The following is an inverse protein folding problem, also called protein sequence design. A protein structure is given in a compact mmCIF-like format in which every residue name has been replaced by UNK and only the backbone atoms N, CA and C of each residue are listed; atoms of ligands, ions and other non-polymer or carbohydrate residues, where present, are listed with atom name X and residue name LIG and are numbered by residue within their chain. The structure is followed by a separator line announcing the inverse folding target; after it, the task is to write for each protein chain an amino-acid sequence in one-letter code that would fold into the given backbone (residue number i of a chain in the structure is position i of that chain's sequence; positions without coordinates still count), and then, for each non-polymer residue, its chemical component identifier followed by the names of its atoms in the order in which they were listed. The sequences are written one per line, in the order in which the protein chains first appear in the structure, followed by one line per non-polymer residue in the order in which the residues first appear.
data_IF_860659268630
#
_entry.id   IF_860659268630
#
_cell.length_a   1.000
_cell.length_b   1.000
_cell.length_c   1.000
_cell.angle_alpha   90.00
_cell.angle_beta   90.00
_cell.angle_gamma   90.00
#
_symmetry.space_group_name_H-M   'P 1'
#
loop_
_entity.id
_entity.type
_entity.pdbx_description
1 polymer ?
#
# COMPACT_ATOMS: atom_id res chain seq x y z
N UNK A 1 -18.41 -5.19 -58.80
CA UNK A 1 -18.56 -4.52 -57.71
C UNK A 1 -19.12 -5.38 -56.42
N UNK A 2 -18.27 -5.65 -55.50
CA UNK A 2 -18.47 -7.00 -54.95
C UNK A 2 -18.12 -5.61 -52.93
N UNK A 3 -19.62 -5.51 -52.76
CA UNK A 3 -19.29 -4.64 -51.36
C UNK A 3 -19.20 -6.03 -50.47
N UNK A 4 -18.13 -5.81 -49.62
CA UNK A 4 -17.34 -6.66 -48.32
C UNK A 4 -18.24 -5.77 -47.13
N UNK A 5 -18.98 -6.25 -46.38
CA UNK A 5 -19.79 -5.93 -45.53
C UNK A 5 -19.14 -6.67 -44.17
N UNK A 6 -18.35 -5.83 -43.53
CA UNK A 6 -17.94 -5.99 -42.36
C UNK A 6 -18.31 -5.92 -41.35
N UNK A 7 -18.73 -7.00 -40.35
CA UNK A 7 -19.41 -7.58 -39.63
C UNK A 7 -18.59 -6.51 -38.67
N UNK A 8 -18.78 -5.91 -37.74
CA UNK A 8 -17.93 -5.82 -36.03
C UNK A 8 -19.10 -6.41 -35.06
N UNK A 9 -18.71 -7.44 -35.03
CA UNK A 9 -19.07 -8.56 -33.85
C UNK A 9 -18.77 -7.35 -32.69
N UNK A 10 -19.69 -6.64 -32.32
CA UNK A 10 -19.67 -5.88 -30.99
C UNK A 10 -19.71 -6.78 -29.70
N UNK A 11 -18.81 -7.15 -29.09
CA UNK A 11 -18.67 -7.99 -27.57
C UNK A 11 -20.13 -7.49 -27.09
N UNK A 12 -20.96 -8.18 -26.61
CA UNK A 12 -21.78 -8.07 -25.41
C UNK A 12 -21.18 -8.08 -24.53
N UNK A 13 -21.46 -6.88 -23.21
CA UNK A 13 -21.30 -6.94 -22.05
C UNK A 13 -21.23 -8.28 -21.34
N UNK A 14 -20.39 -8.49 -20.25
CA UNK A 14 -21.26 -9.81 -20.05
C UNK A 14 -22.20 -9.36 -18.97
N UNK A 15 -23.34 -10.13 -18.79
CA UNK A 15 -24.69 -9.40 -18.15
C UNK A 15 -24.35 -10.65 -16.62
N UNK A 16 -24.21 -9.85 -15.52
CA UNK A 16 -24.32 -9.79 -14.45
C UNK A 16 -23.30 -8.82 -13.72
N UNK A 17 -22.48 -8.46 -13.70
CA UNK A 17 -21.21 -7.64 -13.22
C UNK A 17 -21.52 -5.89 -13.12
N UNK A 18 -22.48 -5.23 -11.66
CA UNK A 18 -23.17 -4.02 -11.64
C UNK A 18 -21.37 -3.49 -12.10
N UNK A 19 -21.85 -2.22 -13.19
CA UNK A 19 -20.99 -1.14 -13.80
C UNK A 19 -20.34 -0.72 -12.58
N UNK A 20 -19.47 -0.84 -12.35
CA UNK A 20 -17.88 0.04 -11.71
C UNK A 20 -17.40 1.22 -12.59
N UNK A 21 -18.22 2.39 -11.72
CA UNK A 21 -17.88 4.15 -12.78
C UNK A 21 -16.41 4.23 -12.60
N UNK A 22 -15.59 4.12 -11.33
CA UNK A 22 -13.88 4.11 -10.98
C UNK A 22 -13.23 3.26 -11.71
N UNK A 23 -13.76 1.84 -11.84
CA UNK A 23 -13.26 0.75 -12.20
C UNK A 23 -12.49 0.42 -13.71
N UNK A 24 -11.44 -0.07 -13.55
CA UNK A 24 -10.88 -0.63 -15.06
C UNK A 24 -9.92 -2.25 -14.81
N UNK A 25 -10.86 -2.78 -15.62
CA UNK A 25 -10.38 -4.18 -15.83
C UNK A 25 -9.00 -3.93 -16.47
N UNK A 26 -7.98 -4.25 -16.11
CA UNK A 26 -6.46 -4.45 -16.81
C UNK A 26 -6.14 -5.85 -17.00
N UNK A 27 -5.19 -5.76 -17.93
CA UNK A 27 -4.22 -7.37 -18.28
C UNK A 27 -3.79 -8.02 -17.40
N UNK A 28 -3.25 -7.24 -16.37
CA UNK A 28 -2.71 -7.59 -15.15
C UNK A 28 -2.31 -6.47 -14.22
N UNK A 29 -1.59 -6.98 -12.59
CA UNK A 29 -1.19 -5.93 -11.55
C UNK A 29 -0.08 -4.95 -12.33
N UNK A 30 0.57 -5.45 -12.73
CA UNK A 30 2.14 -4.93 -13.52
C UNK A 30 0.95 -3.73 -14.81
N UNK A 31 0.31 -4.05 -15.18
CA UNK A 31 -0.17 -2.92 -16.52
C UNK A 31 -0.95 -2.09 -15.93
N UNK A 32 -1.69 -2.84 -14.71
CA UNK A 32 -2.48 -1.65 -13.74
C UNK A 32 -1.52 -0.52 -12.94
N UNK A 33 0.07 -1.14 -11.98
CA UNK A 33 1.06 -0.57 -11.93
C UNK A 33 1.58 0.52 -12.57
N UNK A 34 1.60 0.60 -13.94
CA UNK A 34 2.34 0.85 -15.26
C UNK A 34 1.56 2.02 -15.52
N UNK A 35 0.03 2.03 -15.14
CA UNK A 35 -0.91 3.13 -15.62
C UNK A 35 -0.75 4.27 -14.80
N UNK A 36 -0.49 3.49 -13.14
CA UNK A 36 -0.12 4.61 -11.77
C UNK A 36 1.24 5.11 -11.96
N UNK A 37 2.21 4.49 -12.87
CA UNK A 37 3.18 5.43 -13.03
C UNK A 37 3.81 6.39 -14.00
N UNK A 38 2.72 6.21 -14.73
CA UNK A 38 2.50 7.47 -16.10
C UNK A 38 2.00 8.71 -15.87
N UNK A 39 1.46 8.51 -14.16
CA UNK A 39 1.37 10.10 -13.55
C UNK A 39 2.61 10.75 -13.43
N UNK A 40 4.01 10.08 -13.42
CA UNK A 40 5.17 10.46 -12.95
C UNK A 40 4.92 10.80 -11.81
N UNK A 41 4.94 9.99 -10.87
CA UNK A 41 5.01 10.83 -9.10
C UNK A 41 6.45 10.87 -8.93
N UNK A 42 6.27 12.14 -8.04
CA UNK A 42 7.62 12.69 -7.52
C UNK A 42 8.06 11.74 -6.06
N UNK A 43 6.38 11.30 -5.41
CA UNK A 43 6.17 10.42 -4.36
C UNK A 43 5.48 9.13 -4.75
N UNK A 44 5.84 8.08 -4.75
CA UNK A 44 4.34 6.84 -4.93
C UNK A 44 4.63 6.23 -3.30
N UNK A 45 3.39 6.53 -2.81
CA UNK A 45 2.98 6.19 -1.57
C UNK A 45 1.83 4.17 -1.82
N UNK A 46 2.57 3.66 -1.52
CA UNK A 46 2.26 2.37 -1.38
C UNK A 46 1.64 1.36 -0.14
N UNK A 47 0.28 1.54 -0.15
CA UNK A 47 -0.45 0.99 0.81
C UNK A 47 -0.50 -0.19 0.88
N UNK A 48 -0.86 -0.79 2.09
CA UNK A 48 -1.45 -2.37 1.83
C UNK A 48 -2.56 -2.53 2.97
N UNK A 49 -3.65 -2.93 2.59
CA UNK A 49 -4.46 -3.79 3.69
C UNK A 49 -3.60 -5.09 4.16
N UNK A 50 -3.00 -5.45 5.81
CA UNK A 50 -2.37 -6.35 6.10
C UNK A 50 -2.60 -7.42 6.27
N UNK A 51 -2.15 -8.83 5.90
CA UNK A 51 -2.61 -10.00 6.39
C UNK A 51 -2.63 -10.26 7.72
N UNK A 52 -3.22 -11.21 8.43
CA UNK A 52 -3.89 -11.43 9.56
C UNK A 52 -3.99 -12.62 10.04
N UNK A 53 -2.97 -13.22 11.07
CA UNK A 53 -2.99 -14.57 11.37
C UNK A 53 -4.22 -14.82 11.36
N UNK A 54 -4.13 -16.23 10.30
CA UNK A 54 -5.71 -17.31 10.20
C UNK A 54 -6.17 -16.82 8.73
N UNK A 55 -5.69 -15.68 8.26
CA UNK A 55 -6.03 -15.49 6.49
C UNK A 55 -5.55 -16.73 5.71
N UNK A 56 -6.58 -16.62 4.77
CA UNK A 56 -6.11 -17.79 3.44
C UNK A 56 -4.74 -17.71 3.23
N UNK A 57 -4.18 -18.31 3.22
CA UNK A 57 -2.34 -18.56 2.61
C UNK A 57 -2.42 -18.66 1.46
N UNK A 58 -1.99 -17.00 0.59
CA UNK A 58 -1.81 -16.79 -0.62
C UNK A 58 -1.12 -15.58 -0.23
N UNK A 59 -0.32 -15.08 -1.60
CA UNK A 59 0.92 -14.60 -1.41
C UNK A 59 0.33 -12.84 -0.71
N UNK A 60 1.27 -12.22 0.08
CA UNK A 60 0.51 -11.35 0.45
C UNK A 60 0.84 -10.05 -0.35
N UNK A 61 0.62 -8.85 -0.03
CA UNK A 61 0.10 -7.56 -0.58
C UNK A 61 1.83 -7.18 -0.97
N UNK A 62 3.04 -7.13 0.24
CA UNK A 62 3.91 -7.21 0.23
C UNK A 62 5.05 -8.15 -0.67
N UNK A 63 4.71 -9.11 -0.41
CA UNK A 63 5.01 -10.72 -1.44
C UNK A 63 5.36 -9.96 -3.20
N UNK A 64 3.59 -9.77 -3.41
CA UNK A 64 3.22 -9.30 -4.65
C UNK A 64 3.72 -8.03 -5.44
N UNK A 65 4.16 -7.18 -4.62
CA UNK A 65 4.95 -5.95 -4.45
C UNK A 65 5.93 -6.20 -5.10
N UNK A 66 7.00 -6.78 -4.07
CA UNK A 66 8.45 -7.58 -3.73
C UNK A 66 8.28 -7.88 -5.79
N UNK A 67 7.63 -8.84 -5.67
CA UNK A 67 8.14 -9.51 -7.00
C UNK A 67 7.62 -8.95 -8.12
N UNK A 68 6.49 -9.14 -8.44
CA UNK A 68 5.89 -8.74 -9.43
C UNK A 68 6.06 -6.93 -10.09
N UNK A 69 5.66 -6.22 -9.24
CA UNK A 69 5.15 -4.42 -9.52
C UNK A 69 6.85 -3.65 -9.06
N UNK A 70 8.07 -4.18 -7.83
CA UNK A 70 8.98 -3.40 -7.80
C UNK A 70 10.36 -3.50 -8.94
N UNK A 71 10.27 -4.42 -9.86
CA UNK A 71 11.07 -4.49 -10.85
C UNK A 71 10.55 -3.34 -11.69
N UNK A 72 9.41 -3.26 -12.09
CA UNK A 72 9.03 -1.97 -12.97
C UNK A 72 9.65 -0.42 -12.75
N UNK A 73 9.88 -0.35 -11.59
CA UNK A 73 10.46 0.70 -10.55
C UNK A 73 11.82 0.88 -11.14
N UNK A 74 13.02 0.02 -11.31
CA UNK A 74 14.27 0.10 -11.49
C UNK A 74 14.78 0.99 -12.50
N UNK A 75 16.21 2.11 -11.55
CA UNK A 75 16.72 2.69 -12.02
C UNK A 75 15.61 4.39 -12.35
N UNK A 76 14.55 4.46 -11.23
CA UNK A 76 13.32 5.32 -11.35
C UNK A 76 13.51 5.54 -9.52
N UNK A 77 13.88 4.95 -8.71
CA UNK A 77 13.49 4.99 -7.30
C UNK A 77 14.91 5.42 -6.77
N UNK A 78 15.20 6.74 -6.22
CA UNK A 78 16.60 6.77 -5.26
C UNK A 78 16.26 6.34 -3.52
N UNK A 79 15.29 6.64 -3.53
CA UNK A 79 15.05 6.23 -1.77
C UNK A 79 13.26 5.51 -1.50
N UNK A 80 13.68 4.76 -0.51
CA UNK A 80 12.59 4.03 0.08
C UNK A 80 12.38 4.04 1.77
N UNK A 81 11.07 4.78 1.90
CA UNK A 81 10.78 4.36 3.16
C UNK A 81 9.93 3.62 3.46
N UNK A 82 10.13 2.80 4.66
CA UNK A 82 9.43 2.15 4.88
C UNK A 82 8.87 2.13 6.26
N UNK A 83 7.20 1.73 6.59
CA UNK A 83 7.09 1.75 8.06
C UNK A 83 7.17 0.18 8.79
N UNK A 84 8.53 0.51 9.26
CA UNK A 84 9.31 -0.63 10.14
C UNK A 84 10.10 -0.24 11.02
N UNK A 85 10.86 -0.42 11.79
CA UNK A 85 11.62 -0.31 13.05
C UNK A 85 12.31 -1.59 13.14
N UNK A 86 13.41 -1.17 13.70
CA UNK A 86 14.68 -1.98 14.32
C UNK A 86 14.77 -2.25 16.22
N UNK A 87 14.10 -2.92 16.30
CA UNK A 87 14.22 -3.20 17.81
C UNK A 87 15.54 -3.67 17.90
N UNK A 88 16.54 -2.62 19.31
CA UNK A 88 17.82 -2.66 19.25
C UNK A 88 17.85 -2.84 20.82
N UNK A 89 17.29 -3.49 21.66
CA UNK A 89 17.30 -3.50 23.07
C UNK A 89 17.64 -2.20 24.38
N UNK A 90 17.71 -1.37 23.88
CA UNK A 90 18.30 -0.32 24.66
C UNK A 90 16.96 0.61 25.08
N UNK A 91 16.21 -0.12 25.16
CA UNK A 91 14.54 0.73 25.33
C UNK A 91 14.30 -0.41 26.80
N UNK A 92 14.60 -1.66 27.05
CA UNK A 92 14.50 -2.73 28.03
C UNK A 92 13.12 -3.07 27.55
N UNK A 93 12.41 -2.79 28.82
CA UNK A 93 11.03 -3.05 28.84
C UNK A 93 9.75 -2.60 28.52
N UNK A 94 9.95 -1.40 28.51
CA UNK A 94 9.02 -0.37 27.59
C UNK A 94 9.16 -0.62 26.34
N UNK A 95 10.81 -1.74 25.48
CA UNK A 95 10.61 -1.83 23.86
C UNK A 95 9.51 -3.08 23.80
N UNK A 96 10.44 -4.42 24.83
CA UNK A 96 9.74 -5.47 25.07
C UNK A 96 7.92 -5.43 24.99
N UNK A 97 7.46 -4.95 25.97
CA UNK A 97 5.78 -4.14 26.00
C UNK A 97 5.65 -3.58 24.57
N UNK A 98 6.28 -2.95 24.60
CA UNK A 98 5.20 -2.03 23.01
C UNK A 98 5.06 -3.20 22.02
N UNK A 99 6.07 -3.96 21.49
CA UNK A 99 6.38 -4.82 20.47
C UNK A 99 5.39 -6.22 20.30
N UNK A 100 5.48 -6.74 21.71
CA UNK A 100 4.30 -7.54 22.53
C UNK A 100 3.20 -6.93 21.83
N UNK A 101 2.81 -5.85 22.22
CA UNK A 101 1.40 -5.13 22.42
C UNK A 101 1.08 -4.80 20.99
N UNK A 102 1.73 -4.23 20.03
CA UNK A 102 1.84 -4.61 18.47
C UNK A 102 1.57 -5.86 18.06
N UNK A 103 2.22 -6.56 18.17
CA UNK A 103 2.12 -8.20 17.92
C UNK A 103 0.96 -8.53 18.15
N UNK A 104 0.49 -8.85 19.37
CA UNK A 104 -0.89 -8.91 19.52
C UNK A 104 -1.97 -8.17 19.56
N UNK A 105 -1.90 -6.99 18.87
CA UNK A 105 -3.16 -6.33 18.29
C UNK A 105 -3.12 -5.90 17.00
N UNK A 106 -2.03 -5.98 16.24
CA UNK A 106 -2.22 -6.40 14.27
C UNK A 106 -2.24 -7.80 13.99
N UNK A 107 -1.75 -8.62 14.79
CA UNK A 107 -2.36 -10.34 14.57
C UNK A 107 -1.13 -10.15 13.21
N UNK A 108 -0.17 -10.34 12.92
CA UNK A 108 0.36 -10.10 11.36
C UNK A 108 1.39 -11.32 11.70
N UNK A 109 1.13 -12.29 10.30
CA UNK A 109 2.00 -13.39 10.43
C UNK A 109 3.26 -13.21 10.80
N UNK A 110 4.27 -14.20 11.64
CA UNK A 110 5.79 -14.20 11.42
C UNK A 110 6.41 -13.64 10.26
N UNK A 111 5.88 -14.44 8.85
CA UNK A 111 6.49 -14.29 7.74
C UNK A 111 6.21 -12.55 7.15
N UNK A 112 5.62 -12.06 7.71
CA UNK A 112 5.90 -10.21 7.36
C UNK A 112 7.04 -9.70 7.70
N UNK A 113 7.94 -10.16 8.73
CA UNK A 113 9.54 -9.80 8.69
C UNK A 113 10.14 -10.46 7.89
N UNK A 114 10.04 -11.36 6.86
CA UNK A 114 11.02 -11.99 6.46
C UNK A 114 10.63 -11.85 4.92
N UNK A 115 9.38 -10.75 4.44
CA UNK A 115 8.67 -10.29 3.50
C UNK A 115 9.20 -8.94 3.35
N UNK A 116 9.17 -8.15 4.47
CA UNK A 116 9.93 -6.87 4.80
C UNK A 116 11.66 -6.72 4.67
N UNK A 117 12.03 -7.65 5.02
CA UNK A 117 13.54 -7.86 5.06
C UNK A 117 13.86 -8.08 3.45
N UNK A 118 13.00 -8.70 2.80
CA UNK A 118 13.02 -9.04 1.03
C UNK A 118 12.76 -7.86 0.29
N UNK A 119 12.05 -7.37 0.46
CA UNK A 119 11.65 -5.87 0.01
C UNK A 119 12.93 -5.19 0.20
N UNK A 120 13.59 -4.87 1.51
CA UNK A 120 14.42 -3.90 1.74
C UNK A 120 15.94 -4.83 0.98
N UNK A 121 16.12 -5.87 0.95
CA UNK A 121 17.53 -6.43 0.40
C UNK A 121 17.16 -6.53 -1.46
N UNK A 122 15.84 -6.49 -1.74
CA UNK A 122 15.72 -6.67 -3.23
C UNK A 122 15.79 -4.72 -3.59
N UNK A 123 15.27 -3.88 -2.91
CA UNK A 123 15.63 -2.40 -3.30
C UNK A 123 17.47 -1.74 -3.12
N UNK A 124 18.00 -2.57 -2.32
CA UNK A 124 19.14 -2.12 -1.82
C UNK A 124 19.87 -2.75 -3.16
N UNK A 125 19.49 -4.10 -3.23
CA UNK A 125 20.35 -4.72 -4.78
C UNK A 125 20.25 -3.74 -6.29
N UNK A 126 18.73 -2.87 -6.26
CA UNK A 126 18.43 -1.98 -7.11
C UNK A 126 19.67 -0.42 -7.11
N UNK A 127 19.94 -0.75 -6.18
CA UNK A 127 20.64 0.28 -5.70
C UNK A 127 19.55 1.61 -4.92
N UNK A 128 18.74 1.33 -4.25
CA UNK A 128 17.83 2.30 -3.82
C UNK A 128 18.41 2.14 -2.28
N UNK A 129 18.60 4.12 -1.90
CA UNK A 129 18.64 3.93 -0.73
C UNK A 129 17.39 3.99 0.70
N UNK A 130 17.47 2.45 1.35
CA UNK A 130 16.47 2.67 2.15
C UNK A 130 16.38 3.39 3.21
N UNK A 131 15.73 3.50 4.60
CA UNK A 131 15.24 4.31 5.29
C UNK A 131 14.29 3.17 5.88
N UNK A 132 14.28 3.18 6.96
CA UNK A 132 13.67 2.39 8.53
C UNK A 132 12.88 3.59 9.43
N UNK A 133 12.24 3.33 9.85
CA UNK A 133 11.55 4.39 11.20
C UNK A 133 12.85 4.39 12.29
N UNK A 134 13.04 5.16 12.77
CA UNK A 134 13.57 5.58 14.57
C UNK A 134 13.10 5.65 15.17
N UNK A 135 12.82 4.71 16.12
CA UNK A 135 11.84 4.72 17.35
C UNK A 135 12.85 4.75 18.64
N UNK A 136 12.31 5.94 18.98
CA UNK A 136 13.20 5.50 20.58
C UNK A 136 12.33 5.33 21.94
N UNK A 137 13.03 5.57 23.39
CA UNK A 137 12.21 4.85 24.25
C UNK A 137 10.94 5.70 25.06
N UNK A 138 10.74 7.02 23.99
CA UNK A 138 9.52 7.66 24.59
C UNK A 138 8.60 7.26 23.37
N UNK A 139 9.14 7.05 22.91
CA UNK A 139 8.10 6.66 21.65
C UNK A 139 7.65 5.58 21.69
N UNK A 140 7.86 4.04 22.12
CA UNK A 140 7.79 2.83 22.87
C UNK A 140 6.79 3.01 24.02
N UNK A 141 6.95 3.81 25.06
CA UNK A 141 6.26 4.76 25.83
C UNK A 141 4.96 5.13 25.77
N UNK A 142 4.76 6.06 24.78
CA UNK A 142 3.63 6.52 23.77
C UNK A 142 3.03 5.55 23.07
N UNK A 143 3.06 4.23 22.62
CA UNK A 143 2.64 3.28 22.03
C UNK A 143 1.52 2.70 23.22
N UNK A 144 1.52 2.75 24.44
CA UNK A 144 1.05 2.14 25.31
C UNK A 144 0.16 2.80 26.08
N UNK A 145 -1.02 2.45 26.51
CA UNK A 145 -1.77 2.80 27.65
C UNK A 145 -1.54 2.31 29.26
N UNK A 146 -2.45 3.03 30.39
CA UNK A 146 -1.82 3.04 31.32
C UNK A 146 -1.70 1.50 32.08
N UNK A 147 -2.47 0.18 31.36
CA UNK A 147 -2.32 -1.09 31.50
C UNK A 147 -1.30 -1.63 30.67
N UNK A 148 -0.61 -0.93 29.86
CA UNK A 148 0.73 -1.35 29.09
C UNK A 148 0.21 -2.05 27.99
N UNK A 149 -1.44 -1.95 27.55
CA UNK A 149 -1.88 -2.54 26.22
C UNK A 149 -1.42 -1.45 24.96
N UNK A 150 -1.98 -1.70 24.06
CA UNK A 150 -1.52 -0.95 22.85
C UNK A 150 -2.61 0.19 23.04
N UNK A 151 -2.20 1.43 22.87
CA UNK A 151 -2.87 2.53 22.52
C UNK A 151 -2.51 2.46 20.94
N UNK A 152 -3.68 2.12 20.01
CA UNK A 152 -4.11 2.41 18.87
C UNK A 152 -4.02 3.93 18.46
N UNK A 153 -4.91 4.61 19.13
CA UNK A 153 -4.67 6.04 18.11
C UNK A 153 -3.21 6.63 18.60
N UNK A 154 -2.44 6.56 19.74
CA UNK A 154 -0.91 6.50 19.85
C UNK A 154 -0.33 5.84 18.80
N UNK A 155 -0.34 4.95 18.78
CA UNK A 155 0.44 3.88 17.84
C UNK A 155 0.19 4.75 16.47
N UNK A 156 -0.84 4.85 15.95
CA UNK A 156 -1.09 5.57 14.72
C UNK A 156 -0.66 6.82 13.75
N UNK A 157 -1.00 7.45 15.42
CA UNK A 157 -0.32 8.38 15.09
C UNK A 157 1.50 8.94 15.02
N UNK A 158 1.60 7.80 16.01
CA UNK A 158 3.37 8.05 16.04
C UNK A 158 3.73 7.14 14.33
N UNK A 159 3.39 6.54 13.91
CA UNK A 159 4.21 5.96 12.69
C UNK A 159 3.80 7.40 11.85
N UNK A 160 2.78 7.67 11.62
CA UNK A 160 2.16 8.50 10.67
C UNK A 160 3.34 9.85 10.70
N UNK A 161 3.72 10.18 12.13
CA UNK A 161 4.71 11.30 12.42
C UNK A 161 6.01 10.83 11.83
N UNK A 162 6.04 9.88 12.26
CA UNK A 162 7.66 9.01 12.23
C UNK A 162 8.09 9.02 10.69
N UNK A 163 7.02 8.69 9.69
CA UNK A 163 7.06 8.32 8.24
C UNK A 163 7.08 9.93 7.51
N UNK A 164 5.96 10.48 8.13
CA UNK A 164 6.17 12.38 7.33
C UNK A 164 7.38 12.67 8.07
N UNK A 165 8.03 12.60 9.05
CA UNK A 165 8.94 12.91 9.24
C UNK A 165 10.19 12.51 8.49
N UNK A 166 10.74 11.35 8.27
CA UNK A 166 11.61 10.49 7.62
C UNK A 166 11.23 10.93 5.66
N UNK A 167 10.00 10.96 5.18
CA UNK A 167 10.16 11.36 3.79
C UNK A 167 10.39 12.47 3.89
N UNK A 168 9.76 13.71 4.60
CA UNK A 168 10.33 14.99 4.13
C UNK A 168 11.90 15.53 4.87
N UNK A 169 12.27 14.50 5.44
CA UNK A 169 13.99 14.93 5.64
C UNK A 169 14.63 13.73 4.10
N UNK A 170 14.03 13.24 3.64
CA UNK A 170 14.36 12.80 2.26
C UNK A 170 14.25 13.75 1.39
N UNK A 171 13.28 14.31 1.49
CA UNK A 171 13.00 15.50 0.09
C UNK A 171 14.00 16.48 0.33
N UNK A 172 14.09 16.96 1.62
CA UNK A 172 14.68 18.07 1.87
C UNK A 172 16.29 17.66 1.76
N UNK A 173 16.76 16.61 1.60
CA UNK A 173 18.24 16.36 1.63
C UNK A 173 18.35 16.21 -0.21
N UNK A 174 17.49 16.04 -0.88
CA UNK A 174 17.11 15.78 -2.39
C UNK A 174 17.53 14.30 -2.35
N UNK A 175 17.38 13.38 -1.82
CA UNK A 175 17.41 12.21 -1.95
C UNK A 175 16.48 11.11 -2.80
N UNK A 176 15.94 12.06 -3.17
CA UNK A 176 14.26 11.56 -3.97
C UNK A 176 13.43 12.86 -3.89
N UNK A 177 12.11 12.20 -4.54
CA UNK A 177 11.06 13.25 -4.85
C UNK A 177 11.02 14.08 -6.01
N UNK A 178 11.45 13.38 -6.89
CA UNK A 178 11.48 13.93 -8.66
C UNK A 178 10.81 12.93 -9.21
N UNK A 179 9.98 12.62 -10.44
CA UNK A 179 9.75 12.14 -11.24
C UNK A 179 10.39 11.05 -11.92
N UNK A 180 12.33 11.54 -11.96
CA UNK A 180 13.23 10.62 -12.47
C UNK A 180 13.78 9.92 -11.17
N UNK A 181 13.68 10.43 -9.70
CA UNK A 181 14.55 10.30 -8.79
C UNK A 181 13.51 9.98 -7.55
N UNK A 182 12.52 9.00 -8.29
CA UNK A 182 10.89 8.84 -6.96
C UNK A 182 10.98 8.91 -5.74
N UNK A 183 10.90 9.09 -5.00
CA UNK A 183 10.51 8.69 -3.45
C UNK A 183 9.47 7.39 -3.06
N UNK A 184 9.92 6.08 -2.96
CA UNK A 184 8.91 5.26 -2.69
C UNK A 184 8.39 5.39 -0.93
N UNK A 185 7.54 5.25 -0.40
CA UNK A 185 6.85 4.71 0.75
C UNK A 185 6.18 3.34 0.46
N UNK A 186 6.29 2.68 1.44
CA UNK A 186 5.74 1.57 1.29
C UNK A 186 5.07 1.28 3.18
N UNK A 187 3.57 0.83 3.42
CA UNK A 187 3.14 0.88 4.82
C UNK A 187 1.77 0.68 4.65
N UNK A 188 0.91 0.56 6.00
CA UNK A 188 -0.59 0.44 5.74
C UNK A 188 -1.42 1.54 5.09
N UNK A 189 -2.19 1.29 4.82
CA UNK A 189 -2.56 1.89 3.70
C UNK A 189 -3.42 3.15 4.19
N UNK A 190 -4.03 2.91 6.23
CA UNK A 190 -4.52 3.97 6.54
C UNK A 190 -3.70 5.80 6.46
N UNK A 191 -2.37 5.06 6.68
CA UNK A 191 -0.87 6.29 6.03
C UNK A 191 -1.03 7.16 5.06
N UNK A 192 -1.41 6.74 3.79
CA UNK A 192 -0.44 7.25 2.95
C UNK A 192 -2.28 8.09 2.02
N UNK A 193 -2.99 7.68 2.40
CA UNK A 193 -4.55 7.94 2.02
C UNK A 193 -4.32 9.93 1.79
N UNK A 194 -4.07 10.06 0.05
CA UNK A 194 -4.17 11.52 -0.15
C UNK A 194 -5.66 12.05 0.16
N UNK A 195 -6.40 11.52 0.48
CA UNK A 195 -7.86 12.38 0.47
C UNK A 195 -8.82 11.45 1.74
N UNK A 196 -7.97 11.38 2.95
CA UNK A 196 -8.67 10.79 3.77
C UNK A 196 -10.15 11.28 4.55
N UNK A 197 -10.99 10.48 5.24
CA UNK A 197 -12.15 10.66 5.95
C UNK A 197 -11.92 11.75 7.01
N UNK A 198 -12.73 12.48 7.29
CA UNK A 198 -12.31 13.65 8.42
C UNK A 198 -11.54 12.84 9.79
N UNK A 199 -12.26 11.72 10.16
CA UNK A 199 -11.82 10.36 11.01
C UNK A 199 -10.23 10.23 11.11
N UNK A 200 -10.19 9.90 9.84
CA UNK A 200 -8.97 9.71 9.38
C UNK A 200 -7.86 10.23 9.23
N UNK A 201 -8.23 11.51 8.49
CA UNK A 201 -7.11 12.80 8.48
C UNK A 201 -5.70 12.89 9.82
N UNK A 202 -5.91 12.38 10.72
CA UNK A 202 -5.25 12.76 11.62
C UNK A 202 -4.11 11.73 11.79
N UNK A 203 -3.85 10.99 11.11
CA UNK A 203 -3.46 9.06 10.87
C UNK A 203 -2.96 9.22 9.34
N UNK A 204 -2.96 10.19 8.43
CA UNK A 204 -2.48 10.17 7.34
C UNK A 204 -1.48 11.29 7.07
N UNK A 205 -0.04 10.78 6.49
CA UNK A 205 1.12 11.86 5.99
C UNK A 205 0.69 12.23 4.66
N UNK A 206 -0.76 11.58 3.74
CA UNK A 206 -0.88 11.79 2.06
C UNK A 206 -0.86 13.32 2.34
N UNK A 207 -2.08 14.06 2.49
CA UNK A 207 -1.90 15.50 2.25
C UNK A 207 -0.82 16.52 2.60
N UNK A 208 -0.10 16.05 3.88
CA UNK A 208 1.32 16.70 3.72
C UNK A 208 2.36 16.32 2.63
N UNK A 209 2.41 15.63 2.23
CA UNK A 209 3.09 15.07 1.28
C UNK A 209 2.84 15.38 -0.15
N UNK A 210 1.30 15.47 -0.72
CA UNK A 210 0.92 16.02 -1.40
C UNK A 210 1.27 17.30 -1.80
N UNK A 211 1.20 18.29 -0.71
CA UNK A 211 1.36 19.80 -1.01
C UNK A 211 2.92 20.33 -0.84
N UNK A 212 3.52 19.12 -0.16
CA UNK A 212 5.20 19.49 -0.29
C UNK A 212 5.66 19.14 -1.69
N UNK A 213 5.24 18.22 -2.60
CA UNK A 213 5.55 17.82 -4.07
C UNK A 213 4.75 18.70 -4.89
N UNK A 214 3.81 19.70 -4.51
CA UNK A 214 2.94 20.65 -5.40
C UNK A 214 1.90 19.63 -6.32
N UNK A 215 1.51 18.55 -5.75
CA UNK A 215 0.29 17.51 -6.27
C UNK A 215 1.02 16.68 -7.17
N UNK A 216 2.81 16.56 -6.42
CA UNK A 216 3.23 15.38 -7.29
C UNK A 216 3.15 13.58 -6.30
N UNK A 217 2.41 13.33 -5.25
CA UNK A 217 2.26 12.75 -4.74
C UNK A 217 1.43 11.92 -5.25
N UNK A 218 1.22 10.61 -5.46
CA UNK A 218 0.28 9.38 -5.81
C UNK A 218 -0.27 8.23 -4.71
N UNK A 219 -0.88 8.21 -4.45
CA UNK A 219 -1.19 6.74 -3.75
C UNK A 219 -1.52 5.83 -4.47
N UNK A 220 -1.56 4.37 -4.31
CA UNK A 220 -1.56 3.32 -4.76
C UNK A 220 -1.70 2.08 -3.22
N UNK A 221 -3.14 2.05 -3.26
CA UNK A 221 -3.46 0.58 -2.31
C UNK A 221 -3.40 -0.80 -3.02
N UNK A 222 -2.86 -1.51 -2.25
CA UNK A 222 -2.62 -3.15 -2.80
C UNK A 222 -3.75 -4.12 -2.27
N UNK A 223 -4.23 -4.61 -2.88
CA UNK A 223 -5.78 -4.79 -2.14
C UNK A 223 -5.49 -6.38 -2.87
N UNK A 224 -5.49 -7.58 -1.88
CA UNK A 224 -5.66 -8.82 -1.73
C UNK A 224 -6.99 -9.30 -1.69
N UNK A 225 -7.26 -10.30 -2.40
CA UNK A 225 -9.32 -10.22 -2.82
C UNK A 225 -9.35 -10.64 -1.32
N UNK A 226 -8.30 -12.03 -0.96
CA UNK A 226 -8.75 -12.97 0.20
C UNK A 226 -8.72 -12.35 1.49
N UNK A 227 -7.90 -10.75 1.88
CA UNK A 227 -7.60 -10.45 3.18
C UNK A 227 -8.84 -9.61 3.04
N UNK A 228 -9.25 -9.18 2.09
CA UNK A 228 -9.75 -7.35 2.41
C UNK A 228 -11.40 -8.02 1.93
N UNK A 229 -11.66 -9.47 1.42
CA UNK A 229 -13.75 -9.35 1.01
C UNK A 229 -14.60 -9.42 2.28
N UNK A 230 -14.54 -9.09 3.54
CA UNK A 230 -15.25 -8.90 4.71
C UNK A 230 -14.44 -7.70 5.40
N UNK A 231 -13.95 -7.08 4.91
CA UNK A 231 -13.21 -5.53 5.32
C UNK A 231 -14.69 -4.44 5.40
N UNK A 232 -14.76 -4.19 6.59
CA UNK A 232 -16.51 -3.23 6.94
C UNK A 232 -16.53 -2.25 6.17
N UNK A 233 -15.49 -1.56 6.00
CA UNK A 233 -15.21 -0.59 5.58
C UNK A 233 -15.27 -0.48 4.34
N UNK A 234 -14.31 -0.98 3.35
CA UNK A 234 -14.26 -1.42 1.76
C UNK A 234 -16.04 -1.62 1.58
N UNK A 235 -16.58 -2.38 2.54
CA UNK A 235 -18.09 -3.14 2.06
C UNK A 235 -19.00 -1.81 1.73
N UNK A 236 -18.45 -0.60 2.21
CA UNK A 236 -19.38 0.48 2.07
C UNK A 236 -19.27 1.81 0.84
N UNK A 237 -17.58 0.82 0.65
CA UNK A 237 -17.52 1.79 -0.80
C UNK A 237 -18.62 1.38 -2.11
N UNK A 238 -18.79 2.29 -2.71
CA UNK A 238 -20.05 1.73 -3.61
C UNK A 238 -19.37 1.13 -4.81
N UNK A 239 -17.72 1.02 -5.00
CA UNK A 239 -17.47 0.15 -6.19
C UNK A 239 -16.67 -1.13 -5.68
N UNK A 240 -16.71 -1.74 -4.97
CA UNK A 240 -15.69 -2.65 -4.29
C UNK A 240 -16.46 -3.90 -4.35
N UNK A 241 -17.94 -3.68 -4.12
CA UNK A 241 -18.62 -5.45 -4.40
C UNK A 241 -18.28 -5.31 -5.81
N UNK A 242 -18.64 -4.66 -6.88
CA UNK A 242 -18.03 -4.96 -8.29
C UNK A 242 -16.72 -4.96 -8.65
N UNK A 243 -15.87 -4.02 -8.17
CA UNK A 243 -14.51 -4.77 -8.00
C UNK A 243 -13.99 -5.85 -7.63
N UNK A 244 -14.46 -6.51 -6.61
CA UNK A 244 -14.27 -7.58 -5.72
C UNK A 244 -14.73 -9.01 -6.42
N UNK A 245 -16.33 -8.41 -7.06
CA UNK A 245 -16.93 -9.79 -8.48
C UNK A 245 -15.85 -10.00 -9.44
N UNK A 246 -15.14 -8.92 -9.96
CA UNK A 246 -14.02 -9.12 -11.32
C UNK A 246 -13.29 -9.93 -10.57
N UNK A 247 -12.55 -9.62 -9.51
CA UNK A 247 -11.20 -9.99 -8.90
C UNK A 247 -11.62 -11.37 -8.67
N UNK A 248 -12.35 -11.59 -8.54
CA UNK A 248 -13.01 -13.55 -7.80
C UNK A 248 -13.00 -14.20 -9.26
N UNK A 249 -13.53 -13.47 -10.38
CA UNK A 249 -13.30 -13.82 -11.75
C UNK A 249 -12.10 -14.34 -12.24
N UNK A 250 -11.12 -13.86 -11.71
CA UNK A 250 -10.01 -13.48 -11.87
C UNK A 250 -9.32 -12.68 -12.76
N UNK A 251 -9.89 -11.31 -12.39
CA UNK A 251 -9.26 -10.21 -13.49
C UNK A 251 -8.71 -9.61 -12.29
N UNK A 252 -7.35 -8.55 -12.94
CA UNK A 252 -6.99 -7.11 -11.97
C UNK A 252 -7.67 -6.17 -12.46
N UNK A 253 -8.30 -5.66 -11.17
CA UNK A 253 -8.90 -4.08 -10.98
C UNK A 253 -8.28 -3.07 -11.11
N UNK A 254 -8.11 -1.95 -11.35
CA UNK A 254 -7.85 -0.80 -11.01
C UNK A 254 -8.59 0.27 -10.55
N UNK A 255 -9.03 0.56 -9.32
CA UNK A 255 -10.18 1.57 -9.27
C UNK A 255 -9.07 2.77 -9.02
N UNK A 256 -9.64 3.93 -9.55
CA UNK A 256 -9.03 5.21 -9.33
C UNK A 256 -10.49 6.49 -9.02
N UNK A 257 -10.74 5.77 -7.33
CA UNK A 257 -11.70 7.16 -6.87
C UNK A 257 -11.55 8.69 -6.42
N UNK A 258 -10.19 9.17 -6.72
CA UNK A 258 -10.34 10.70 -6.89
C UNK A 258 -8.36 10.56 -7.68
N UNK A 259 -8.43 11.62 -7.94
CA UNK A 259 -7.22 12.23 -9.12
C UNK A 259 -5.86 11.74 -7.69
N UNK A 260 -4.86 11.10 -8.41
CA UNK A 260 -3.75 10.36 -8.04
C UNK A 260 -4.19 9.29 -7.11
N UNK A 261 -4.81 8.95 -6.42
CA UNK A 261 -5.57 8.01 -5.40
C UNK A 261 -5.59 6.83 -6.49
N UNK A 262 -5.24 5.60 -6.43
CA UNK A 262 -5.23 4.21 -6.90
C UNK A 262 -5.65 2.84 -5.67
N UNK A 263 -6.20 2.20 -6.22
CA UNK A 263 -6.56 1.06 -5.40
C UNK A 263 -6.12 -0.51 -6.56
N UNK A 264 -5.15 -1.50 -6.66
CA UNK A 264 -4.99 -2.13 -7.34
C UNK A 264 -5.51 -3.46 -6.71
N UNK A 265 -6.74 -3.99 -7.65
CA UNK A 265 -7.16 -5.29 -6.59
C UNK A 265 -6.25 -6.43 -7.77
N UNK A 266 -5.96 -6.95 -6.59
CA UNK A 266 -5.36 -8.11 -7.66
C UNK A 266 -6.16 -9.09 -7.68
N UNK A 267 -5.88 -10.08 -8.82
CA UNK A 267 -6.74 -11.11 -9.15
C UNK A 267 -7.20 -12.47 -7.75
N UNK A 268 -8.21 -13.24 -8.20
CA UNK A 268 -8.01 -14.13 -6.71
C UNK A 268 -6.89 -15.08 -6.84
N UNK A 269 -6.52 -15.52 -6.50
CA UNK A 269 -5.25 -16.66 -6.38
C UNK A 269 -6.31 -18.03 -6.72
N UNK A 270 -5.62 -18.48 -7.53
CA UNK A 270 -6.86 -19.60 -7.79
C UNK A 270 -6.23 -20.61 -7.05
N UNK A 271 -7.50 -21.94 -6.59
CA UNK A 271 -6.66 -22.84 -5.82
C UNK A 271 -6.23 -24.08 -6.20
N UNK A 272 -4.69 -23.80 -6.07
CA UNK A 272 -4.37 -25.23 -6.53
C UNK A 272 -4.90 -26.59 -5.97
N UNK A 273 -5.12 -27.16 -6.93
CA UNK A 273 -6.06 -28.94 -6.68
C UNK A 273 -5.12 -29.63 -5.76
#
# INVERSE_FOLDING_TARGET
MMLLALLLLAATPDAGVPACAPCSVVASPLVGFRRVLARKPAILAVGEYHEVTGAPKVPSAIARFTKDLLPALKGRVASLVVETWMMNGKCGVAEKQAVAAVAKTTQRPDSTEDELTALLDRTFKMGVKNHILLIDCDDYRSMLDDAGELDGEASLLLVKRKVEAKALDVLEKGEGGTPEHLLLLYGGAVHNDLEPLPEWRAYSFGPTLRRETNGHAVELDLLVPEYVETDEDLLKEPWFQSALALSKAGKTVLVNPHPDVYLLLFPRTKKTK
#
